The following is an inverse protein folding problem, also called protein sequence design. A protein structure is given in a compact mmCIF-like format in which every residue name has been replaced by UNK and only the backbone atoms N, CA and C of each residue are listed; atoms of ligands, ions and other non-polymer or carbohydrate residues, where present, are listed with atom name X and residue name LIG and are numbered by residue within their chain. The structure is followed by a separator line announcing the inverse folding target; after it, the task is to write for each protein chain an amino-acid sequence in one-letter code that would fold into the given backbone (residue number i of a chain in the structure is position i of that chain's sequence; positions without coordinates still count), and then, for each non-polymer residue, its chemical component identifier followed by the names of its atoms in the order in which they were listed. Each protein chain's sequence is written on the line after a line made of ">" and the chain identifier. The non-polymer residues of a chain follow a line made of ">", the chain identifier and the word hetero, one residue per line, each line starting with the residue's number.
data_IF_351676235639
#
_entry.id   IF_351676235639
#
_cell.length_a   1.000
_cell.length_b   1.000
_cell.length_c   1.000
_cell.angle_alpha   90.00
_cell.angle_beta   90.00
_cell.angle_gamma   90.00
#
_symmetry.space_group_name_H-M   'P 1'
#
loop_
_entity.id
_entity.type
_entity.pdbx_description
1 polymer ?
#
# COMPACT_ATOMS: atom_id res chain seq x y z
N UNK A 1 4.94 -5.91 -2.69
CA UNK A 1 5.20 -4.39 -3.54
C UNK A 1 3.35 -4.32 -4.42
N UNK A 2 3.12 -3.40 -3.98
CA UNK A 2 1.96 -3.19 -4.70
C UNK A 2 1.11 -1.55 -5.68
N UNK A 3 1.95 -1.49 -6.16
CA UNK A 3 2.07 -0.14 -6.75
C UNK A 3 1.30 0.55 -8.04
N UNK A 4 0.67 1.64 -8.41
CA UNK A 4 0.26 1.90 -9.22
C UNK A 4 0.89 2.76 -10.28
N UNK A 5 2.23 2.33 -10.91
CA UNK A 5 2.95 2.65 -11.46
C UNK A 5 3.38 2.21 -12.64
N UNK A 6 3.91 2.43 -13.97
CA UNK A 6 4.24 2.14 -15.59
C UNK A 6 5.22 0.91 -15.61
N UNK A 7 5.50 0.17 -15.32
CA UNK A 7 6.20 -1.15 -15.12
C UNK A 7 7.28 -1.22 -15.99
N UNK A 8 7.83 -0.12 -16.96
CA UNK A 8 8.78 0.00 -18.06
C UNK A 8 9.67 0.79 -17.13
N UNK A 9 9.21 2.04 -15.97
CA UNK A 9 9.83 2.95 -15.88
C UNK A 9 10.62 1.89 -14.16
N UNK A 10 9.45 1.87 -13.28
CA UNK A 10 9.61 0.84 -11.84
C UNK A 10 10.50 0.08 -12.04
N UNK A 11 10.12 -0.91 -13.06
CA UNK A 11 11.05 -1.79 -12.79
C UNK A 11 12.74 -1.81 -12.98
N UNK A 12 12.84 -0.67 -14.11
CA UNK A 12 14.35 -0.10 -14.03
C UNK A 12 14.68 0.54 -12.75
N UNK A 13 13.67 1.22 -12.06
CA UNK A 13 14.28 1.90 -10.72
C UNK A 13 14.53 1.02 -9.67
N UNK A 14 13.60 -0.07 -9.50
CA UNK A 14 13.53 -1.06 -8.25
C UNK A 14 14.91 -1.44 -8.66
N UNK A 15 15.51 -2.06 -9.85
CA UNK A 15 16.83 -2.97 -10.33
C UNK A 15 17.86 -2.02 -9.84
N UNK A 16 17.77 -0.41 -10.48
CA UNK A 16 18.69 0.13 -10.31
C UNK A 16 18.67 -0.07 -8.66
N UNK A 17 17.84 0.68 -8.09
CA UNK A 17 17.87 0.93 -6.28
C UNK A 17 18.39 -0.63 -5.74
N UNK A 18 18.51 -1.53 -6.75
CA UNK A 18 18.86 -3.32 -5.58
C UNK A 18 17.79 -3.11 -4.70
N UNK A 19 16.54 -3.49 -5.02
CA UNK A 19 14.94 -3.31 -3.74
C UNK A 19 14.52 -4.66 -4.38
N UNK A 20 14.53 -5.19 -5.43
CA UNK A 20 13.99 -6.07 -6.00
C UNK A 20 14.48 -7.38 -4.89
N UNK A 21 15.23 -7.80 -4.36
CA UNK A 21 15.23 -9.13 -3.44
C UNK A 21 14.42 -8.59 -1.76
N UNK A 22 14.25 -7.66 -1.33
CA UNK A 22 13.62 -7.08 -0.53
C UNK A 22 11.85 -7.46 -0.24
N UNK A 23 11.33 -7.86 -1.69
CA UNK A 23 9.96 -7.62 -1.06
C UNK A 23 9.72 -9.50 -2.18
N UNK A 24 8.75 -10.15 -1.54
CA UNK A 24 8.07 -11.55 -1.72
C UNK A 24 7.80 -11.40 -3.41
N UNK A 25 6.96 -10.19 -3.63
CA UNK A 25 6.65 -10.15 -4.70
C UNK A 25 6.35 -8.82 -5.39
N UNK A 26 5.90 -8.09 -6.42
CA UNK A 26 5.94 -6.96 -7.35
C UNK A 26 4.82 -6.98 -7.89
N UNK A 27 3.83 -5.93 -7.50
CA UNK A 27 2.76 -5.91 -8.48
C UNK A 27 2.15 -4.40 -8.82
N UNK A 28 2.55 -4.35 -9.99
CA UNK A 28 2.52 -3.14 -10.56
C UNK A 28 1.42 -2.28 -11.78
N UNK A 29 0.29 -1.59 -11.65
CA UNK A 29 -0.81 -1.21 -12.19
C UNK A 29 -0.44 -1.69 -14.01
N UNK A 30 -0.06 -1.29 -14.32
CA UNK A 30 0.40 -1.20 -15.61
C UNK A 30 0.05 -2.50 -16.16
N UNK A 31 0.92 -3.57 -15.31
CA UNK A 31 1.04 -4.80 -16.04
C UNK A 31 -0.35 -5.30 -15.59
N UNK A 32 -0.68 -5.35 -14.61
CA UNK A 32 -2.32 -5.54 -13.84
C UNK A 32 -3.56 -5.45 -14.79
N UNK A 33 -3.39 -3.90 -15.12
CA UNK A 33 -4.63 -3.43 -16.12
C UNK A 33 -5.68 -2.74 -15.09
N UNK A 34 -5.53 -3.09 -13.80
CA UNK A 34 -6.02 -2.08 -13.18
C UNK A 34 -4.76 -1.49 -11.85
N UNK A 35 -5.58 -0.92 -10.93
CA UNK A 35 -4.97 0.23 -10.16
C UNK A 35 -6.00 0.19 -8.50
N UNK A 36 -4.84 0.52 -7.66
CA UNK A 36 -5.73 1.49 -6.34
C UNK A 36 -6.22 2.50 -6.85
N UNK A 37 -7.94 2.58 -5.97
CA UNK A 37 -8.34 1.88 -5.31
C UNK A 37 -8.92 1.11 -5.14
N UNK A 38 -9.17 0.24 -7.03
CA UNK A 38 -9.75 -1.12 -7.50
C UNK A 38 -9.93 -1.81 -6.67
N UNK A 39 -10.63 -2.31 -5.95
CA UNK A 39 -10.08 -3.58 -4.62
C UNK A 39 -9.92 -4.90 -5.82
N UNK A 40 -10.18 -5.00 -6.71
CA UNK A 40 -9.64 -6.14 -7.19
C UNK A 40 -8.12 -6.33 -7.50
N UNK A 41 -7.45 -5.16 -7.67
CA UNK A 41 -6.04 -5.09 -7.62
C UNK A 41 -5.47 -5.79 -6.40
N UNK A 42 -5.64 -5.34 -4.87
CA UNK A 42 -5.19 -6.12 -3.50
C UNK A 42 -5.61 -7.55 -3.35
N UNK A 43 -7.10 -7.56 -3.87
CA UNK A 43 -7.51 -9.11 -3.76
C UNK A 43 -6.60 -9.76 -4.43
N UNK A 44 -6.02 -9.56 -5.78
CA UNK A 44 -5.67 -10.51 -6.60
C UNK A 44 -4.05 -10.64 -5.60
N UNK A 45 -3.71 -9.90 -4.98
CA UNK A 45 -2.43 -10.18 -4.48
C UNK A 45 -2.90 -11.19 -2.79
N UNK A 46 -3.72 -10.80 -2.25
CA UNK A 46 -4.19 -12.11 -0.93
C UNK A 46 -4.66 -13.37 -1.90
N UNK A 47 -5.42 -13.78 -3.15
CA UNK A 47 -5.51 -14.80 -3.41
C UNK A 47 -3.95 -15.55 -4.08
N UNK A 48 -3.51 -14.57 -5.12
CA UNK A 48 -1.97 -15.21 -5.29
C UNK A 48 -1.49 -15.78 -4.26
N UNK A 49 -1.35 -15.23 -2.95
CA UNK A 49 -0.29 -15.82 -1.71
C UNK A 49 -1.05 -16.31 -1.12
N UNK A 50 -2.48 -16.60 -0.66
CA UNK A 50 -3.50 -17.52 -0.38
C UNK A 50 -3.59 -16.28 1.65
N UNK A 51 -3.59 -15.78 1.50
CA UNK A 51 -3.53 -14.41 3.20
C UNK A 51 -4.91 -14.30 2.96
N UNK A 52 -5.22 -14.04 4.32
CA UNK A 52 -6.34 -13.70 4.78
C UNK A 52 -6.89 -12.04 5.39
N UNK A 53 -7.38 -11.81 5.15
CA UNK A 53 -7.60 -10.10 5.56
C UNK A 53 -7.32 -9.87 6.73
N UNK A 54 -7.46 -10.22 7.41
CA UNK A 54 -7.32 -10.54 8.90
C UNK A 54 -5.49 -10.29 9.02
N UNK A 55 -5.13 -11.15 8.53
CA UNK A 55 -3.39 -11.23 8.56
C UNK A 55 -2.64 -10.33 7.64
N UNK A 56 -3.13 -9.21 7.25
CA UNK A 56 -2.96 -8.48 5.97
C UNK A 56 -2.99 -6.58 6.46
N UNK A 57 -1.99 -6.35 5.86
CA UNK A 57 -1.96 -4.30 6.35
C UNK A 57 -1.56 -3.72 5.11
N UNK A 58 -2.09 -2.87 5.02
CA UNK A 58 -1.43 -2.02 3.71
C UNK A 58 -0.57 -0.43 4.26
N UNK A 59 0.28 -0.11 3.86
CA UNK A 59 1.04 0.47 4.14
C UNK A 59 1.33 1.08 2.81
N UNK A 60 0.98 2.89 3.19
CA UNK A 60 0.66 3.82 2.02
C UNK A 60 0.95 4.77 1.98
N UNK A 61 1.18 6.14 0.99
CA UNK A 61 0.98 6.97 1.37
C UNK A 61 0.08 8.10 1.18
N UNK A 62 -0.92 7.47 0.47
CA UNK A 62 -1.70 8.32 -0.36
C UNK A 62 -3.40 7.50 0.38
N UNK A 63 -4.48 8.54 1.10
CA UNK A 63 -5.75 8.06 1.42
C UNK A 63 -6.51 7.56 0.41
N UNK A 64 -6.83 8.23 -1.11
CA UNK A 64 -7.20 8.14 -1.82
C UNK A 64 -7.00 6.92 -2.74
N UNK A 65 -5.46 6.04 -2.86
CA UNK A 65 -5.70 4.72 -3.22
C UNK A 65 -5.14 3.98 -2.58
N UNK A 66 -3.96 4.16 -1.15
CA UNK A 66 -3.37 2.95 -0.31
C UNK A 66 -4.33 2.46 0.97
N UNK A 67 -4.99 3.58 1.41
CA UNK A 67 -5.86 3.49 2.44
C UNK A 67 -7.09 3.30 1.25
N UNK A 68 -7.65 3.76 0.97
CA UNK A 68 -8.90 3.51 0.18
C UNK A 68 -9.37 1.84 -0.08
N UNK A 69 -8.25 1.19 -0.99
CA UNK A 69 -8.47 0.09 -1.46
C UNK A 69 -8.31 -0.47 -0.02
N UNK A 70 -7.60 -0.07 1.25
CA UNK A 70 -7.49 -1.60 2.52
C UNK A 70 -9.04 -1.68 2.71
N UNK A 71 -9.58 -0.66 2.85
CA UNK A 71 -10.68 -0.21 3.64
C UNK A 71 -11.84 -0.77 2.30
N UNK A 72 -11.57 -0.72 1.16
CA UNK A 72 -12.39 -1.43 0.52
C UNK A 72 -12.32 -3.09 0.14
N UNK A 73 -11.11 -3.53 0.40
CA UNK A 73 -10.93 -5.12 0.99
C UNK A 73 -10.97 -5.74 2.23
N UNK A 74 -11.52 -4.59 3.33
CA UNK A 74 -11.60 -4.88 4.90
C UNK A 74 -10.49 -5.01 5.49
N UNK A 75 -8.93 -4.92 5.07
CA UNK A 75 -8.00 -5.16 5.65
C UNK A 75 -7.25 -3.31 6.56
N UNK A 76 -6.41 -3.59 7.44
CA UNK A 76 -6.02 -2.33 7.79
C UNK A 76 -5.34 -1.63 7.20
N UNK A 77 -5.19 -0.73 6.97
CA UNK A 77 -4.36 0.89 6.10
C UNK A 77 -3.63 1.57 7.24
N UNK A 78 -2.74 1.50 7.05
CA UNK A 78 -1.54 2.34 7.83
C UNK A 78 -1.12 3.36 7.00
N UNK A 79 -0.76 4.73 7.24
CA UNK A 79 -0.95 5.70 6.83
C UNK A 79 0.73 6.11 7.18
N UNK A 80 1.43 6.08 6.02
CA UNK A 80 3.25 6.59 6.07
C UNK A 80 2.86 8.11 5.49
N UNK A 81 2.71 9.13 6.49
CA UNK A 81 2.72 10.07 6.60
C UNK A 81 3.74 11.28 5.73
N UNK A 82 4.41 10.83 4.86
CA UNK A 82 5.66 11.56 4.00
C UNK A 82 5.34 12.62 3.60
N UNK A 83 4.06 12.76 3.03
CA UNK A 83 3.78 14.00 2.26
C UNK A 83 2.76 14.46 3.40
N UNK A 84 2.90 15.35 3.91
CA UNK A 84 1.93 15.66 5.42
C UNK A 84 0.77 16.10 4.99
N UNK A 85 -0.21 15.20 4.88
CA UNK A 85 -1.47 15.29 5.07
C UNK A 85 -1.29 15.77 6.79
N UNK A 86 -2.02 17.68 7.10
CA UNK A 86 -2.43 17.83 8.00
C UNK A 86 -3.17 17.07 9.01
N UNK A 87 -3.49 17.78 10.17
CA UNK A 87 -4.70 16.89 11.63
C UNK A 87 -5.35 17.28 10.75
N UNK A 88 -6.18 18.40 10.43
CA UNK A 88 -7.32 18.96 9.59
C UNK A 88 -7.55 17.59 8.51
N UNK A 89 -7.16 18.00 8.06
CA UNK A 89 -7.28 17.10 6.30
C UNK A 89 -7.43 15.31 6.95
N UNK A 90 -6.94 14.99 7.77
CA UNK A 90 -7.69 13.32 8.29
C UNK A 90 -8.38 13.54 9.32
N UNK A 91 -8.70 14.57 9.50
CA UNK A 91 -10.07 14.74 10.50
C UNK A 91 -11.43 14.47 9.24
N UNK A 92 -11.06 15.45 8.31
CA UNK A 92 -11.88 15.29 7.53
C UNK A 92 -12.10 15.02 7.01
N UNK A 93 -11.51 13.83 6.12
CA UNK A 93 -11.47 12.75 5.30
C UNK A 93 -12.33 11.76 5.66
N UNK A 94 -13.13 11.58 4.51
CA UNK A 94 -13.92 10.14 4.86
C UNK A 94 -13.62 8.84 4.65
N UNK A 95 -12.12 8.82 4.32
CA UNK A 95 -10.97 7.67 4.75
C UNK A 95 -10.16 7.72 5.68
N UNK A 96 -10.49 7.12 6.54
CA UNK A 96 -9.67 6.47 7.46
C UNK A 96 -8.33 5.39 7.48
N UNK A 97 -7.14 5.93 7.85
CA UNK A 97 -6.29 4.86 8.19
C UNK A 97 -6.49 4.40 9.40
N UNK A 98 -6.34 3.31 10.10
CA UNK A 98 -6.01 2.40 11.25
C UNK A 98 -5.10 3.23 11.66
N UNK A 99 -3.70 3.40 11.67
CA UNK A 99 -3.24 4.07 12.30
C UNK A 99 -2.42 5.25 11.02
N UNK A 100 -1.40 6.25 12.02
CA UNK A 100 -0.66 6.92 11.03
C UNK A 100 0.81 7.07 11.82
N UNK A 101 1.65 6.56 11.01
CA UNK A 101 3.11 6.71 10.75
C UNK A 101 3.93 7.61 10.25
N UNK A 102 4.95 8.43 10.98
CA UNK A 102 5.94 9.01 9.91
C UNK A 102 7.20 8.53 9.80
N UNK A 103 7.60 7.55 9.70
CA UNK A 103 8.76 6.93 9.82
C UNK A 103 8.10 5.53 9.76
N UNK A 104 8.97 4.63 8.47
CA UNK A 104 8.75 3.41 8.32
C UNK A 104 9.13 2.40 9.15
N UNK A 105 9.93 2.50 10.03
CA UNK A 105 10.70 2.33 11.00
C UNK A 105 9.92 1.76 12.25
N UNK A 106 8.78 2.70 12.11
CA UNK A 106 7.61 2.66 13.72
C UNK A 106 6.63 1.24 12.99
N UNK A 107 6.75 0.28 11.94
CA UNK A 107 6.52 -1.11 11.61
C UNK A 107 6.99 -1.78 12.25
N UNK A 108 8.46 -1.95 12.74
CA UNK A 108 9.05 -3.04 13.89
C UNK A 108 8.64 -2.75 15.20
N UNK A 109 8.31 -1.73 15.75
CA UNK A 109 7.57 -2.02 16.68
C UNK A 109 6.01 -2.25 17.06
N UNK A 110 5.48 -2.02 16.19
CA UNK A 110 3.66 -2.18 15.98
C UNK A 110 3.75 -3.56 15.70
N UNK A 111 4.58 -4.61 15.30
CA UNK A 111 4.41 -5.57 14.67
C UNK A 111 5.24 -6.69 14.78
N UNK A 112 6.16 -6.71 15.94
CA UNK A 112 7.43 -7.60 16.66
C UNK A 112 6.92 -8.06 18.15
#
# INVERSE_FOLDING_TARGET
>A
LLSNAQAAFTNAEIDLMELRPYFDAIYLSSDAGICKPQPEFLKQVLDDHGLKPSETVMVGNDLTTDIAVAEAVGIDGILLNTFPYSPRELENSPIKPDRVITDIEALKTNFT
#
